data_IF_678157131325
#
_entry.id   IF_678157131325
#
_cell.length_a   1.000
_cell.length_b   1.000
_cell.length_c   1.000
_cell.angle_alpha   90.00
_cell.angle_beta   90.00
_cell.angle_gamma   90.00
#
_symmetry.space_group_name_H-M   'P 1'
#
loop_
_entity.id
_entity.type
_entity.pdbx_description
1 polymer ?
#
# COMPACT_ATOMS: atom_id res chain seq x y z
N UNK A 1 2.23 20.16 8.17
CA UNK A 1 3.84 20.38 8.72
C UNK A 1 3.70 21.09 10.11
N UNK A 2 3.35 22.22 10.71
CA UNK A 2 3.22 22.80 11.70
C UNK A 2 3.00 22.18 12.90
N UNK A 3 2.32 21.16 12.88
CA UNK A 3 1.47 20.49 14.48
C UNK A 3 3.05 18.93 14.04
N UNK A 4 3.90 18.76 13.43
CA UNK A 4 4.68 17.77 13.52
C UNK A 4 5.77 17.92 13.77
N UNK A 5 6.14 19.65 13.68
CA UNK A 5 7.72 20.12 14.07
C UNK A 5 7.03 20.56 15.58
N UNK A 6 5.73 20.96 15.69
CA UNK A 6 5.23 21.16 17.37
C UNK A 6 6.08 19.67 18.45
N UNK A 7 5.39 18.85 17.50
CA UNK A 7 5.29 16.88 18.53
C UNK A 7 7.34 16.81 17.94
N UNK A 8 7.79 16.61 16.84
CA UNK A 8 9.10 16.18 17.14
C UNK A 8 9.90 17.75 17.87
N UNK A 9 9.80 19.30 18.23
CA UNK A 9 10.59 19.51 19.26
C UNK A 9 10.23 19.29 20.77
N UNK A 10 8.91 18.88 20.84
CA UNK A 10 8.50 18.27 22.34
C UNK A 10 9.13 17.09 22.64
N UNK A 11 9.48 16.00 21.37
CA UNK A 11 10.16 14.91 21.71
C UNK A 11 11.89 14.83 21.75
N UNK A 12 12.27 16.01 21.28
CA UNK A 12 13.61 16.42 21.03
C UNK A 12 14.17 15.19 19.84
N UNK A 13 13.10 14.97 18.56
CA UNK A 13 13.42 13.96 17.73
C UNK A 13 13.84 14.83 16.05
N UNK A 14 15.02 14.41 15.37
CA UNK A 14 15.06 15.38 14.40
C UNK A 14 14.26 15.65 13.33
N UNK A 15 13.28 16.77 13.26
CA UNK A 15 12.12 16.96 12.59
C UNK A 15 12.22 16.30 11.13
N UNK A 16 13.18 16.66 10.46
CA UNK A 16 13.65 15.97 8.61
C UNK A 16 13.93 15.03 8.54
N UNK A 17 14.56 13.82 9.33
CA UNK A 17 14.59 12.81 9.47
C UNK A 17 13.18 12.18 9.77
N UNK A 18 12.58 12.76 10.47
CA UNK A 18 10.85 11.86 10.78
C UNK A 18 10.22 12.17 9.49
N UNK A 19 9.65 12.97 9.14
CA UNK A 19 9.40 13.75 7.75
C UNK A 19 9.71 12.82 7.08
N UNK A 20 10.75 12.99 6.23
CA UNK A 20 11.49 11.91 5.55
C UNK A 20 10.79 10.61 5.54
N UNK A 21 10.91 9.88 6.93
CA UNK A 21 10.70 8.14 6.72
C UNK A 21 9.43 7.64 6.85
N UNK A 22 8.44 8.80 7.30
CA UNK A 22 7.12 8.79 7.73
C UNK A 22 6.20 9.32 6.46
N UNK A 23 6.80 10.06 5.32
CA UNK A 23 6.06 10.33 3.89
C UNK A 23 6.58 9.48 2.88
N UNK A 24 7.98 8.56 3.41
CA UNK A 24 8.26 8.04 2.32
C UNK A 24 7.41 7.00 1.37
N UNK A 25 6.63 6.01 2.30
CA UNK A 25 5.91 5.14 2.03
C UNK A 25 4.57 5.69 0.75
N UNK A 26 4.20 6.65 0.90
CA UNK A 26 3.62 7.46 0.02
C UNK A 26 3.85 8.09 -0.87
N UNK A 27 5.38 8.72 -0.77
CA UNK A 27 5.79 9.51 -2.02
C UNK A 27 6.64 8.17 -3.13
N UNK A 28 6.91 7.13 -2.20
CA UNK A 28 7.10 6.42 -3.48
C UNK A 28 5.83 5.45 -4.01
N UNK A 29 5.14 5.33 -3.50
CA UNK A 29 3.61 4.84 -3.81
C UNK A 29 3.02 6.24 -5.09
N UNK A 30 3.23 7.27 -4.67
CA UNK A 30 2.74 8.30 -6.01
C UNK A 30 3.39 8.76 -6.99
N UNK A 31 5.04 8.39 -7.25
CA UNK A 31 6.20 8.16 -7.86
C UNK A 31 6.21 6.89 -8.79
N UNK A 32 5.92 5.92 -8.37
CA UNK A 32 5.66 4.56 -9.03
C UNK A 32 4.48 4.49 -9.90
N UNK A 33 3.50 4.76 -9.33
CA UNK A 33 2.23 4.91 -10.23
C UNK A 33 2.15 6.00 -11.22
N UNK A 34 2.91 6.99 -10.86
CA UNK A 34 3.36 8.29 -12.07
C UNK A 34 4.05 7.90 -13.51
N UNK A 35 4.95 7.11 -12.61
CA UNK A 35 6.10 6.63 -13.72
C UNK A 35 5.72 4.80 -14.32
N UNK A 36 4.39 4.71 -13.97
CA UNK A 36 3.51 3.29 -14.32
C UNK A 36 2.73 4.12 -15.86
N UNK A 37 1.92 4.83 -15.18
CA UNK A 37 0.66 5.40 -15.91
C UNK A 37 1.24 6.36 -17.18
N UNK A 38 2.36 7.19 -17.11
CA UNK A 38 3.27 8.08 -17.92
C UNK A 38 4.06 7.71 -18.24
N UNK A 39 4.49 6.66 -18.99
CA UNK A 39 5.23 5.24 -19.82
C UNK A 39 4.37 5.19 -21.14
N UNK A 40 5.02 5.34 -21.96
CA UNK A 40 4.38 5.53 -23.26
C UNK A 40 4.16 3.76 -23.49
N UNK A 41 5.18 3.13 -22.79
CA UNK A 41 4.76 1.70 -23.31
C UNK A 41 3.78 0.86 -22.60
N UNK A 42 3.41 1.32 -21.73
CA UNK A 42 2.24 0.87 -20.82
C UNK A 42 0.60 1.02 -21.43
N UNK A 43 -0.15 -0.84 -21.91
CA UNK A 43 -1.30 -0.61 -22.40
C UNK A 43 -2.33 -0.39 -21.44
N UNK A 44 -1.96 0.21 -20.29
CA UNK A 44 -3.63 0.25 -18.78
C UNK A 44 -4.38 1.12 -19.27
N UNK A 45 -3.95 2.37 -20.12
CA UNK A 45 -4.83 3.66 -20.28
C UNK A 45 -5.47 2.94 -22.03
N UNK A 46 -4.89 2.09 -23.10
CA UNK A 46 -5.49 1.75 -23.84
C UNK A 46 -6.59 0.72 -24.09
N UNK A 47 -5.43 -0.19 -23.17
CA UNK A 47 -6.96 -1.75 -23.24
C UNK A 47 -7.96 -2.31 -21.81
N UNK A 48 -9.10 -1.19 -21.82
CA UNK A 48 -9.56 -1.42 -21.00
C UNK A 48 -9.12 -1.92 -19.41
N UNK A 49 -7.72 -2.30 -19.23
CA UNK A 49 -7.16 -2.87 -17.89
C UNK A 49 -7.20 -1.95 -16.79
N UNK A 50 -7.92 -0.43 -16.88
CA UNK A 50 -7.56 0.41 -16.38
C UNK A 50 -8.33 0.13 -14.62
N UNK A 51 -9.75 -0.59 -14.99
CA UNK A 51 -10.43 -0.91 -13.58
C UNK A 51 -9.71 -1.78 -12.55
N UNK A 52 -9.20 -2.77 -13.31
CA UNK A 52 -7.86 -3.90 -12.34
C UNK A 52 -6.94 -3.05 -11.43
N UNK A 53 -6.22 -2.19 -12.73
CA UNK A 53 -5.26 -1.74 -11.88
C UNK A 53 -5.48 -0.75 -10.41
N UNK A 54 -7.01 0.25 -11.00
CA UNK A 54 -7.59 1.08 -10.40
C UNK A 54 -7.74 -0.07 -8.59
N UNK A 55 -8.00 -0.90 -9.41
CA UNK A 55 -8.63 -1.82 -7.90
C UNK A 55 -7.56 -2.38 -6.99
N UNK A 56 -6.55 -2.77 -7.44
CA UNK A 56 -5.22 -3.02 -7.63
C UNK A 56 -4.61 -1.79 -6.27
N UNK A 57 -4.45 -1.02 -7.21
CA UNK A 57 -3.33 -0.02 -6.37
C UNK A 57 -4.45 0.87 -5.18
N UNK A 58 -5.85 0.79 -4.91
CA UNK A 58 -6.68 0.78 -4.13
C UNK A 58 -6.51 0.16 -3.11
N UNK A 59 -6.42 -1.39 -3.03
CA UNK A 59 -5.98 -2.38 -2.15
C UNK A 59 -4.87 -1.94 -1.35
N UNK A 60 -3.63 -1.47 -2.21
CA UNK A 60 -2.36 -1.05 -1.46
C UNK A 60 -2.15 -0.30 -1.01
N UNK A 61 -2.92 0.98 -1.10
CA UNK A 61 -3.19 2.38 -0.41
C UNK A 61 -3.90 1.65 0.48
N UNK A 62 -5.19 0.82 0.55
CA UNK A 62 -5.79 0.62 1.73
C UNK A 62 -4.79 0.11 2.55
N UNK A 63 -4.39 -0.96 2.30
CA UNK A 63 -3.18 -1.25 3.27
C UNK A 63 -2.21 -0.36 4.16
N UNK A 64 -1.57 0.42 2.93
CA UNK A 64 -0.85 1.18 4.26
C UNK A 64 -1.94 2.29 5.14
N UNK A 65 -2.57 2.94 4.67
CA UNK A 65 -3.55 3.81 5.41
C UNK A 65 -4.36 2.99 6.76
N UNK A 66 -4.44 1.43 6.66
CA UNK A 66 -4.95 1.18 7.96
C UNK A 66 -3.37 0.59 8.85
N UNK A 67 -2.05 0.32 8.12
CA UNK A 67 -1.49 0.57 9.07
C UNK A 67 -1.17 1.65 9.77
N UNK A 68 -1.00 2.67 8.93
CA UNK A 68 -0.95 4.00 9.59
C UNK A 68 -2.14 4.41 11.02
N UNK A 69 -2.76 4.33 10.46
CA UNK A 69 -4.28 4.34 11.83
C UNK A 69 -4.01 3.29 13.02
N UNK A 70 -3.67 2.18 12.38
CA UNK A 70 -3.19 0.89 13.60
C UNK A 70 -1.86 1.56 14.51
N UNK A 71 -1.36 2.07 13.97
CA UNK A 71 -0.08 2.61 14.73
C UNK A 71 -0.11 3.63 15.54
N UNK A 72 -1.45 4.61 14.86
CA UNK A 72 -1.61 5.56 15.63
C UNK A 72 -2.36 5.37 17.07
N UNK A 73 -3.18 4.59 16.89
CA UNK A 73 -4.32 3.83 17.44
C UNK A 73 -3.83 3.06 18.75
N UNK A 74 -2.46 2.25 18.27
CA UNK A 74 -2.02 1.20 19.56
C UNK A 74 -0.77 2.18 20.48
N UNK A 75 -0.23 3.31 19.56
CA UNK A 75 0.87 4.07 20.10
C UNK A 75 1.82 3.47 19.34
N UNK A 76 2.20 2.32 18.85
CA UNK A 76 3.05 1.41 18.34
C UNK A 76 3.95 2.25 16.90
N UNK A 77 5.66 1.85 16.89
CA UNK A 77 5.78 2.55 16.11
C UNK A 77 5.71 2.72 14.21
N UNK A 78 6.18 4.36 13.61
CA UNK A 78 5.05 4.31 12.33
C UNK A 78 5.43 3.21 11.20
N UNK A 79 4.71 2.57 10.55
CA UNK A 79 4.89 1.65 9.36
C UNK A 79 5.74 2.24 8.87
N UNK A 80 6.94 2.17 8.33
CA UNK A 80 8.18 2.77 7.36
C UNK A 80 8.24 2.23 5.85
N UNK A 81 7.43 0.45 5.88
CA UNK A 81 7.31 -0.17 4.47
C UNK A 81 6.54 -0.85 4.78
N UNK A 82 5.46 -0.53 3.11
CA UNK A 82 4.94 -2.01 2.85
C UNK A 82 5.25 -3.35 1.69
N UNK A 83 5.36 -4.41 2.41
CA UNK A 83 5.75 -5.26 1.47
C UNK A 83 5.13 -5.59 -0.13
N UNK A 84 4.05 -4.80 0.26
CA UNK A 84 2.93 -4.85 -1.36
C UNK A 84 3.53 -3.40 -2.22
N UNK A 85 4.33 -2.62 -1.42
CA UNK A 85 5.06 -1.44 -2.36
C UNK A 85 6.35 -2.28 -3.48
N UNK A 86 6.35 -3.55 -2.76
CA UNK A 86 7.59 -4.17 -3.85
C UNK A 86 7.13 -4.73 -5.20
N UNK A 87 6.30 -5.12 -5.46
CA UNK A 87 5.55 -5.38 -6.90
C UNK A 87 4.89 -4.26 -7.44
N UNK A 88 4.91 -2.92 -6.91
CA UNK A 88 4.81 -1.83 -7.65
C UNK A 88 5.96 -1.25 -8.57
N UNK A 89 7.14 -0.75 -7.36
CA UNK A 89 8.13 -0.87 -7.88
C UNK A 89 9.02 -1.50 -9.37
N UNK A 90 8.43 -2.91 -8.74
CA UNK A 90 8.83 -4.06 -9.87
C UNK A 90 8.14 -4.02 -11.58
N UNK A 91 6.62 -2.87 -11.02
CA UNK A 91 6.07 -2.70 -12.14
C UNK A 91 6.79 -1.21 -13.06
N UNK A 92 7.09 -0.37 -11.70
CA UNK A 92 7.28 0.53 -12.64
C UNK A 92 8.38 0.67 -13.53
N UNK A 93 9.24 -0.04 -12.57
CA UNK A 93 11.08 -0.46 -13.18
C UNK A 93 10.62 -1.11 -14.54
N UNK A 94 10.07 -2.45 -14.54
CA UNK A 94 9.42 -3.16 -15.85
C UNK A 94 8.99 -2.48 -17.12
N UNK A 95 8.45 -1.41 -17.04
CA UNK A 95 7.75 -0.74 -17.58
C UNK A 95 8.52 0.91 -18.57
N UNK A 96 9.38 1.24 -17.75
CA UNK A 96 10.52 2.36 -17.77
C UNK A 96 11.84 1.59 -18.41
N UNK A 97 12.45 0.32 -17.89
CA UNK A 97 13.53 -0.32 -18.31
C UNK A 97 13.39 -0.13 -19.98
N UNK A 98 12.51 -0.02 -20.52
CA UNK A 98 12.55 0.11 -22.51
C UNK A 98 13.19 1.27 -22.74
N UNK A 99 13.25 2.31 -21.51
CA UNK A 99 13.44 4.10 -22.26
C UNK A 99 15.24 3.76 -21.45
N UNK A 100 15.49 3.15 -20.57
CA UNK A 100 16.94 3.28 -20.28
C UNK A 100 17.95 2.32 -21.19
N UNK A 101 17.36 1.37 -21.57
CA UNK A 101 18.27 0.76 -22.55
C UNK A 101 17.42 -0.06 -23.79
N UNK A 102 17.77 0.59 -24.76
CA UNK A 102 17.26 0.02 -26.17
C UNK A 102 16.95 -1.64 -26.38
N UNK A 103 16.16 -1.60 -25.88
CA UNK A 103 15.78 -3.19 -25.81
C UNK A 103 14.36 -3.49 -26.86
N UNK A 104 14.17 -4.46 -26.60
CA UNK A 104 12.92 -4.96 -27.25
C UNK A 104 11.74 -4.67 -25.83
N UNK A 105 10.37 -4.13 -26.28
CA UNK A 105 9.34 -4.02 -25.33
C UNK A 105 9.40 -5.17 -24.06
N UNK A 106 10.05 -5.56 -23.23
CA UNK A 106 9.89 -6.87 -22.55
C UNK A 106 8.86 -7.29 -21.55
N UNK A 107 7.46 -5.63 -21.85
CA UNK A 107 6.07 -6.00 -21.26
C UNK A 107 5.62 -5.55 -23.09
N UNK A 108 4.94 -6.73 -23.45
CA UNK A 108 3.91 -6.77 -24.16
C UNK A 108 2.67 -6.64 -23.55
N UNK A 109 1.39 -6.13 -24.31
CA UNK A 109 0.30 -5.86 -23.57
C UNK A 109 -0.57 -7.18 -23.28
N UNK A 110 -0.43 -8.54 -23.19
CA UNK A 110 -0.56 -9.85 -22.94
C UNK A 110 0.19 -9.94 -21.26
N UNK A 111 1.55 -9.81 -21.31
CA UNK A 111 2.80 -9.82 -20.22
C UNK A 111 1.92 -8.75 -18.89
N UNK A 112 2.21 -7.75 -19.66
CA UNK A 112 1.24 -6.84 -18.47
C UNK A 112 0.35 -6.97 -18.09
N UNK A 113 -1.01 -7.47 -18.56
CA UNK A 113 -2.74 -8.19 -18.12
C UNK A 113 -2.10 -9.05 -17.12
N UNK A 114 -1.22 -10.10 -17.69
CA UNK A 114 -0.60 -11.29 -16.09
C UNK A 114 -0.44 -10.87 -15.72
N UNK A 115 0.67 -9.64 -15.45
CA UNK A 115 1.25 -9.34 -14.56
C UNK A 115 0.48 -8.79 -13.53
N UNK A 116 -0.44 -7.66 -14.20
CA UNK A 116 -1.83 -6.65 -13.10
C UNK A 116 -2.47 -8.27 -12.25
N UNK A 117 -2.97 -8.86 -12.89
CA UNK A 117 -3.51 -10.34 -12.20
C UNK A 117 -3.10 -10.96 -11.12
N UNK A 118 -1.78 -11.02 -11.65
CA UNK A 118 -0.60 -11.83 -10.37
C UNK A 118 -0.86 -10.74 -9.53
N UNK A 119 -0.47 -9.34 -9.67
CA UNK A 119 -0.69 -8.09 -8.39
C UNK A 119 -1.56 -8.33 -7.75
N UNK A 120 -2.75 -8.04 -8.38
CA UNK A 120 -3.95 -8.09 -7.84
C UNK A 120 -4.26 -9.09 -6.93
N UNK A 121 -4.46 -10.41 -7.54
CA UNK A 121 -4.87 -11.57 -6.66
C UNK A 121 -3.36 -11.79 -5.40
N UNK A 122 -2.35 -11.03 -5.46
CA UNK A 122 -1.12 -11.52 -4.26
C UNK A 122 -1.95 -10.16 -3.25
N UNK A 123 -1.71 -9.22 -4.11
CA UNK A 123 -2.31 -8.22 -3.32
C UNK A 123 -3.83 -8.51 -2.21
N UNK A 124 -4.20 -8.79 -3.13
CA UNK A 124 -5.34 -8.85 -2.04
C UNK A 124 -5.27 -10.25 -0.89
N UNK A 125 -4.66 -11.03 -1.77
CA UNK A 125 -4.47 -12.45 -0.30
C UNK A 125 -3.90 -11.77 0.78
N UNK A 126 -2.94 -11.11 1.01
CA UNK A 126 -1.89 -10.14 1.51
C UNK A 126 -3.03 -9.50 2.31
N UNK A 127 -3.72 -8.55 1.66
CA UNK A 127 -4.68 -7.51 2.37
C UNK A 127 -5.56 -8.27 3.34
N UNK A 128 -5.99 -9.40 2.64
CA UNK A 128 -7.84 -9.84 3.56
C UNK A 128 -6.58 -10.54 4.40
N UNK A 129 -5.53 -11.40 4.72
CA UNK A 129 -4.76 -11.94 5.32
C UNK A 129 -4.41 -11.35 6.53
N UNK A 130 -3.90 -10.14 6.36
CA UNK A 130 -3.51 -9.09 7.12
C UNK A 130 -4.83 -8.36 7.80
N UNK A 131 -6.06 -7.89 7.48
CA UNK A 131 -7.01 -7.72 8.25
C UNK A 131 -7.71 -8.48 8.91
N UNK A 132 -7.88 -9.79 8.41
CA UNK A 132 -8.27 -10.91 9.55
C UNK A 132 -7.04 -11.11 10.66
N UNK A 133 -6.19 -10.76 10.76
CA UNK A 133 -5.06 -11.06 11.55
C UNK A 133 -5.43 -9.89 12.86
N UNK A 134 -5.62 -8.65 11.84
CA UNK A 134 -5.73 -6.92 12.77
C UNK A 134 -7.27 -7.28 13.51
N UNK A 135 -7.97 -7.76 13.05
CA UNK A 135 -9.59 -7.66 13.46
C UNK A 135 -9.60 -8.87 14.57
N UNK A 136 -8.83 -10.28 14.15
CA UNK A 136 -8.87 -10.99 15.78
C UNK A 136 -8.02 -10.50 16.51
N UNK A 137 -6.69 -10.15 16.56
CA UNK A 137 -6.14 -8.90 17.47
C UNK A 137 -6.75 -8.29 18.30
N UNK A 138 -7.49 -7.12 17.90
CA UNK A 138 -8.81 -6.39 18.22
C UNK A 138 -9.50 -7.26 19.16
N UNK A 139 -10.41 -8.59 18.42
CA UNK A 139 -11.22 -9.14 19.26
C UNK A 139 -10.78 -10.02 20.32
N UNK A 140 -9.21 -10.39 20.66
CA UNK A 140 -9.15 -10.98 21.11
C UNK A 140 -8.53 -9.83 22.70
N UNK A 141 -8.09 -9.02 22.14
CA UNK A 141 -7.54 -7.92 22.69
C UNK A 141 -9.74 -7.30 23.76
N UNK A 142 -10.57 -7.24 22.96
CA UNK A 142 -11.49 -6.30 23.69
C UNK A 142 -12.52 -7.87 24.23
N UNK A 143 -12.17 -9.23 24.13
CA UNK A 143 -12.90 -10.02 24.25
C UNK A 143 -14.20 -10.73 23.62
N UNK A 144 -14.11 -9.91 22.83
CA UNK A 144 -15.49 -10.32 22.03
C UNK A 144 -15.30 -11.06 20.25
N UNK A 145 -15.98 -11.92 19.88
CA UNK A 145 -15.64 -12.19 18.69
C UNK A 145 -16.88 -11.52 17.80
N UNK A 146 -15.83 -11.21 16.52
CA UNK A 146 -16.44 -10.15 15.77
C UNK A 146 -17.80 -10.20 15.09
N UNK A 147 -18.02 -11.18 15.17
CA UNK A 147 -19.65 -11.47 14.63
C UNK A 147 -20.28 -12.32 15.38
N UNK A 148 -20.17 -12.08 16.66
CA UNK A 148 -21.07 -12.85 17.63
C UNK A 148 -21.47 -11.73 18.60
N UNK A 149 -22.90 -11.62 18.71
CA UNK A 149 -23.31 -10.53 19.88
C UNK A 149 -23.26 -11.15 20.94
N UNK A 150 -22.65 -10.72 22.21
CA UNK A 150 -22.93 -11.81 23.59
C UNK A 150 -24.36 -11.24 23.68
N UNK A 151 -24.87 -12.49 24.15
CA UNK A 151 -26.23 -12.33 24.93
C UNK A 151 -26.23 -11.82 26.10
N UNK A 152 -26.64 -10.57 26.37
CA UNK A 152 -26.43 -10.10 28.02
C UNK A 152 -27.36 -11.13 28.84
N UNK A 153 -27.16 -11.35 29.74
CA UNK A 153 -28.03 -12.22 30.49
C UNK A 153 -28.27 -10.73 31.68
N UNK A 154 -29.27 -10.51 31.36
CA UNK A 154 -29.95 -9.31 32.45
C UNK A 154 -30.22 -10.21 34.01
N UNK A 155 -29.17 -9.81 35.17
CA UNK A 155 -29.32 -10.46 36.37
C UNK A 155 -29.55 -8.59 36.57
#
# INVERSE_FOLDING_TARGET
FYAMYKACQEKKIPFAKTMIVQNMPIATYVICLYFWVTSPYSTILSDHHFMLFSITTGIVFGRMATKVILAHLTRSSFPKFTVLLVPLIIGALLTNVPRLIPTTPLLTAQSEYIFLWAYFLFALVAYVRWALVVINSFCQFLGIQCLRIPSQKRQ
#
